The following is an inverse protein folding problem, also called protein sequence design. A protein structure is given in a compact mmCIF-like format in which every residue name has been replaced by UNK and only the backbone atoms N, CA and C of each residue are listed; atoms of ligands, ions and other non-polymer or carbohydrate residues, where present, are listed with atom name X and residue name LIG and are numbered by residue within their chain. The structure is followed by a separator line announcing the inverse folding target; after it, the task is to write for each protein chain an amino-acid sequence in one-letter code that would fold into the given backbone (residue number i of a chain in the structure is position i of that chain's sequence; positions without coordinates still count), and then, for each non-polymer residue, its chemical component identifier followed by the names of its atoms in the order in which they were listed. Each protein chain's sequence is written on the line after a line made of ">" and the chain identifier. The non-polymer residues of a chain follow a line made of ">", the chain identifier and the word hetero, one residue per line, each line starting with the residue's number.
data_IF_940173958874
#
_entry.id   IF_940173958874
#
_cell.length_a   1.000
_cell.length_b   1.000
_cell.length_c   1.000
_cell.angle_alpha   90.00
_cell.angle_beta   90.00
_cell.angle_gamma   90.00
#
_symmetry.space_group_name_H-M   'P 1'
#
loop_
_entity.id
_entity.type
_entity.pdbx_description
1 polymer ?
#
# COMPACT_ATOMS: atom_id res chain seq x y z
N UNK A 1 49.57 62.66 -12.04
CA UNK A 1 49.09 63.33 -10.88
C UNK A 1 47.58 62.98 -10.33
N UNK A 2 47.84 62.47 -9.37
CA UNK A 2 46.30 62.77 -8.59
C UNK A 2 45.53 60.91 -9.13
N UNK A 3 45.46 60.04 -8.14
CA UNK A 3 44.55 59.01 -8.33
C UNK A 3 43.52 59.04 -7.56
N UNK A 4 42.27 58.95 -8.48
CA UNK A 4 40.90 58.80 -7.32
C UNK A 4 40.63 57.64 -7.30
N UNK A 5 40.44 57.47 -6.22
CA UNK A 5 39.96 55.98 -5.60
C UNK A 5 38.48 55.90 -5.82
N UNK A 6 37.96 55.10 -7.06
CA UNK A 6 36.13 54.62 -6.83
C UNK A 6 35.97 53.90 -5.78
N UNK A 7 35.28 53.97 -4.69
CA UNK A 7 34.41 52.77 -3.87
C UNK A 7 34.02 52.23 -4.61
N UNK A 8 33.78 50.71 -4.64
CA UNK A 8 32.55 49.86 -4.97
C UNK A 8 31.69 49.86 -4.13
N UNK A 9 30.66 50.05 -3.75
CA UNK A 9 29.53 49.47 -3.30
C UNK A 9 29.33 48.33 -3.13
N UNK A 10 28.87 47.78 -1.70
CA UNK A 10 28.45 46.34 -1.82
C UNK A 10 27.52 45.72 -1.67
N UNK A 11 27.60 44.74 -2.79
CA UNK A 11 26.73 44.07 -2.94
C UNK A 11 25.80 43.14 -1.93
N UNK A 12 24.43 43.43 -2.03
CA UNK A 12 23.21 42.87 -0.81
C UNK A 12 23.77 41.27 -1.04
N UNK A 13 23.66 40.84 0.68
CA UNK A 13 24.04 39.12 0.59
C UNK A 13 22.72 38.82 0.46
N UNK A 14 22.26 37.42 0.17
CA UNK A 14 21.45 36.67 -0.71
C UNK A 14 21.18 36.52 0.94
N UNK A 15 19.90 36.66 1.10
CA UNK A 15 18.73 36.08 2.50
C UNK A 15 19.04 35.11 1.98
N UNK A 16 19.95 33.71 2.93
CA UNK A 16 19.27 32.18 2.82
C UNK A 16 17.92 32.11 4.03
N UNK A 17 16.72 31.96 3.32
CA UNK A 17 15.60 31.78 3.99
C UNK A 17 15.84 30.49 4.30
N UNK A 18 16.27 30.21 5.54
CA UNK A 18 16.23 28.94 5.69
C UNK A 18 14.73 28.31 6.07
N UNK A 19 14.09 27.63 4.90
CA UNK A 19 12.76 26.34 5.16
C UNK A 19 13.58 25.56 6.16
N UNK A 20 12.50 26.04 7.31
CA UNK A 20 12.99 24.65 8.09
C UNK A 20 11.58 23.54 7.70
N UNK A 21 12.31 22.82 7.10
CA UNK A 21 11.56 21.39 6.54
C UNK A 21 11.50 20.86 8.29
N UNK A 22 10.32 21.18 8.63
CA UNK A 22 9.75 20.81 9.64
C UNK A 22 9.87 18.77 9.53
N UNK A 23 10.64 18.28 10.37
CA UNK A 23 10.30 16.57 10.05
C UNK A 23 9.29 16.25 9.58
N UNK A 24 9.02 15.19 8.82
CA UNK A 24 7.69 14.73 8.27
C UNK A 24 7.45 13.82 9.46
N UNK A 25 5.85 14.19 10.33
CA UNK A 25 5.33 14.02 11.49
C UNK A 25 5.17 12.44 11.31
N UNK A 26 5.68 11.59 12.12
CA UNK A 26 5.69 10.31 12.40
C UNK A 26 4.61 9.87 12.06
N UNK A 27 4.35 8.97 10.60
CA UNK A 27 3.09 8.72 10.52
C UNK A 27 2.34 7.62 11.35
N UNK A 28 1.68 7.31 12.07
CA UNK A 28 1.28 6.26 12.59
C UNK A 28 0.69 5.23 12.22
N UNK A 29 1.56 4.20 11.54
CA UNK A 29 1.46 2.99 11.23
C UNK A 29 0.59 1.77 12.45
N UNK A 30 -0.44 1.25 11.56
CA UNK A 30 -0.57 -0.24 12.87
C UNK A 30 -0.16 -1.32 11.84
N UNK A 31 0.49 -2.78 12.60
CA UNK A 31 0.69 -3.90 12.08
C UNK A 31 -0.54 -4.74 11.82
N UNK A 32 -0.59 -4.74 10.78
CA UNK A 32 -1.76 -5.92 10.04
C UNK A 32 -1.46 -7.25 9.92
N UNK A 33 -1.63 -8.79 10.47
CA UNK A 33 -1.49 -10.12 10.16
C UNK A 33 -2.89 -10.50 9.87
N UNK A 34 -2.88 -11.33 8.87
CA UNK A 34 -3.55 -11.72 8.20
C UNK A 34 -3.49 -12.98 7.54
N UNK A 35 -4.24 -14.26 7.59
CA UNK A 35 -3.93 -15.65 7.18
C UNK A 35 -5.24 -16.58 6.23
N UNK A 36 -5.18 -16.81 5.34
CA UNK A 36 -5.71 -17.87 4.75
C UNK A 36 -5.09 -19.66 5.20
N UNK A 37 -6.06 -20.51 5.37
CA UNK A 37 -5.61 -21.93 5.51
C UNK A 37 -5.82 -22.78 4.09
N UNK A 38 -5.35 -23.15 3.38
CA UNK A 38 -5.41 -24.15 2.47
C UNK A 38 -4.36 -25.07 2.00
N UNK A 39 -4.65 -25.30 1.05
CA UNK A 39 -3.54 -26.65 0.31
C UNK A 39 -3.34 -25.73 -0.97
N UNK A 40 -2.40 -25.36 -1.51
CA UNK A 40 -1.73 -24.81 -2.45
C UNK A 40 -0.67 -25.25 -3.30
N UNK A 41 -0.61 -25.77 -4.78
CA UNK A 41 0.58 -25.72 -5.24
C UNK A 41 1.17 -24.44 -5.77
N UNK A 42 2.30 -24.14 -5.49
CA UNK A 42 3.54 -23.18 -5.16
C UNK A 42 3.78 -22.77 -6.99
N UNK A 43 3.86 -24.11 -7.63
CA UNK A 43 3.96 -23.71 -9.34
C UNK A 43 3.01 -22.61 -9.87
N UNK A 44 1.47 -23.36 -9.12
CA UNK A 44 -0.14 -22.35 -9.48
C UNK A 44 0.20 -21.01 -8.76
N UNK A 45 0.54 -21.11 -7.54
CA UNK A 45 1.08 -19.52 -6.89
C UNK A 45 1.80 -18.52 -7.38
N UNK A 46 3.40 -19.31 -8.28
CA UNK A 46 3.82 -18.55 -9.12
C UNK A 46 3.34 -17.65 -10.39
N UNK A 47 2.71 -18.74 -11.20
CA UNK A 47 1.84 -18.30 -12.13
C UNK A 47 1.15 -17.44 -11.54
N UNK A 48 0.16 -17.64 -10.44
CA UNK A 48 -0.87 -16.82 -10.50
C UNK A 48 -0.54 -15.40 -10.07
N UNK A 49 0.53 -15.06 -9.53
CA UNK A 49 1.44 -14.45 -8.94
C UNK A 49 2.25 -13.06 -10.03
N UNK A 50 2.86 -13.69 -11.28
CA UNK A 50 3.42 -13.37 -12.32
C UNK A 50 2.42 -12.62 -13.02
N UNK A 51 0.99 -13.55 -13.23
CA UNK A 51 -0.09 -12.85 -14.07
C UNK A 51 -0.59 -12.41 -13.28
N UNK A 52 -1.04 -11.01 -13.22
CA UNK A 52 -1.98 -10.35 -12.60
C UNK A 52 -3.48 -10.07 -12.80
N UNK A 53 -3.58 -10.01 -14.11
CA UNK A 53 -4.37 -10.14 -15.10
C UNK A 53 -5.97 -10.28 -14.17
N UNK A 54 -5.98 -11.25 -13.93
CA UNK A 54 -7.34 -12.18 -13.13
C UNK A 54 -7.80 -11.27 -11.41
N UNK A 55 -6.58 -10.50 -11.27
CA UNK A 55 -6.75 -9.41 -10.22
C UNK A 55 -7.64 -7.99 -10.21
N UNK A 56 -7.50 -7.89 -11.58
CA UNK A 56 -7.63 -6.09 -11.66
C UNK A 56 -6.57 -5.84 -13.17
N UNK A 57 -6.92 -4.84 -13.80
CA UNK A 57 -6.85 -4.27 -14.68
C UNK A 57 -5.15 -4.08 -14.79
N UNK A 58 -3.94 -3.71 -15.43
CA UNK A 58 -2.88 -3.44 -15.56
C UNK A 58 -2.70 -1.77 -15.63
N UNK A 59 -2.34 -1.18 -15.49
CA UNK A 59 -1.86 0.26 -14.97
C UNK A 59 -0.33 0.26 -15.52
N UNK A 60 -0.58 1.23 -16.74
CA UNK A 60 0.88 1.61 -17.65
C UNK A 60 2.21 1.87 -17.36
N UNK A 61 1.86 2.58 -15.61
CA UNK A 61 2.69 2.91 -15.01
C UNK A 61 3.67 2.24 -13.99
N UNK A 62 4.60 1.48 -14.74
CA UNK A 62 5.24 0.43 -14.36
C UNK A 62 6.13 1.23 -13.52
N UNK A 63 5.98 0.76 -11.79
CA UNK A 63 7.13 1.01 -11.01
C UNK A 63 8.55 0.65 -11.70
N UNK A 64 9.87 0.80 -11.76
CA UNK A 64 11.06 0.84 -11.91
C UNK A 64 11.26 -1.03 -11.14
N UNK A 65 12.03 -1.72 -11.32
CA UNK A 65 12.65 -2.68 -10.72
C UNK A 65 11.52 -3.45 -10.29
N UNK A 66 10.82 -4.29 -11.79
CA UNK A 66 9.22 -5.57 -11.52
C UNK A 66 8.16 -5.26 -10.89
N UNK A 67 8.20 -4.20 -10.32
CA UNK A 67 6.94 -3.82 -9.74
C UNK A 67 5.23 -3.71 -10.49
N UNK A 68 4.83 -4.49 -10.32
CA UNK A 68 3.36 -4.24 -11.10
C UNK A 68 1.87 -3.68 -10.45
N UNK A 69 1.78 -2.28 -11.32
CA UNK A 69 0.49 -2.14 -10.64
C UNK A 69 -0.58 -2.38 -11.48
N UNK A 70 -1.86 -2.89 -10.69
CA UNK A 70 -3.12 -3.03 -10.87
C UNK A 70 -4.13 -2.10 -10.40
N UNK A 71 -5.25 -1.57 -11.29
CA UNK A 71 -6.33 -0.92 -10.90
C UNK A 71 -7.37 -2.36 -10.30
N UNK A 72 -7.86 -2.29 -8.64
CA UNK A 72 -8.87 -3.75 -8.91
C UNK A 72 -9.60 -3.04 -7.66
N UNK A 73 -10.32 -3.57 -7.35
CA UNK A 73 -11.93 -3.34 -6.12
C UNK A 73 -11.36 -4.58 -5.13
N UNK A 74 -11.19 -3.81 -4.12
CA UNK A 74 -11.14 -4.56 -3.11
C UNK A 74 -12.68 -4.05 -1.87
N UNK A 75 -12.78 -5.48 -1.33
CA UNK A 75 -14.26 -5.61 -0.39
C UNK A 75 -13.64 -4.82 0.86
N UNK A 76 -14.62 -3.81 1.26
CA UNK A 76 -14.84 -3.42 2.32
C UNK A 76 -15.86 -3.47 3.06
N UNK A 77 -15.66 -4.11 4.83
CA UNK A 77 -16.97 -4.23 5.23
C UNK A 77 -18.02 -2.74 5.17
N UNK A 78 -19.18 -3.53 5.11
CA UNK A 78 -20.23 -2.35 5.57
C UNK A 78 -20.35 -2.07 7.26
N UNK A 79 -20.28 -0.76 7.73
CA UNK A 79 -20.29 -0.34 8.99
C UNK A 79 -21.70 0.20 9.70
N UNK A 80 -22.37 0.54 8.67
CA UNK A 80 -23.93 0.50 8.92
C UNK A 80 -24.85 -0.55 8.34
N UNK A 81 -25.46 -1.03 9.62
CA UNK A 81 -26.23 -2.09 9.03
C UNK A 81 -27.52 -2.20 8.06
N UNK A 82 -27.64 -0.80 7.26
CA UNK A 82 -28.53 -0.39 6.01
C UNK A 82 -28.07 -0.84 4.78
N UNK A 83 -27.05 -1.23 4.28
CA UNK A 83 -26.77 -1.56 2.91
C UNK A 83 -26.72 -2.96 2.84
N UNK A 84 -27.56 -3.50 2.20
CA UNK A 84 -27.28 -4.82 1.62
C UNK A 84 -26.01 -5.21 0.96
N UNK A 85 -24.88 -5.95 1.59
CA UNK A 85 -23.65 -6.56 0.96
C UNK A 85 -21.93 -5.61 0.77
N UNK A 86 -21.49 -6.15 0.74
CA UNK A 86 -19.90 -5.60 0.70
C UNK A 86 -19.79 -4.68 0.05
N UNK A 87 -19.29 -3.46 0.49
CA UNK A 87 -18.99 -2.28 -0.97
C UNK A 87 -17.57 -2.32 -1.06
N UNK A 88 -17.79 -2.39 -2.43
CA UNK A 88 -16.47 -2.60 -3.33
C UNK A 88 -15.80 -1.17 -3.79
N UNK A 89 -14.64 -0.99 -3.61
CA UNK A 89 -13.97 0.18 -3.63
C UNK A 89 -12.71 0.15 -4.43
N UNK A 90 -12.55 0.68 -5.40
CA UNK A 90 -11.59 1.20 -6.53
C UNK A 90 -10.14 1.20 -5.43
N UNK A 91 -8.92 0.35 -6.01
CA UNK A 91 -7.98 0.36 -5.22
C UNK A 91 -6.89 0.68 -6.59
N UNK A 92 -5.14 1.24 -6.25
CA UNK A 92 -4.26 0.53 -6.98
C UNK A 92 -3.58 -0.43 -5.42
N UNK A 93 -3.43 -1.56 -6.85
CA UNK A 93 -2.50 -2.58 -5.95
C UNK A 93 -1.10 -2.96 -6.46
N UNK A 94 0.21 -2.76 -6.02
CA UNK A 94 1.63 -3.08 -6.00
C UNK A 94 1.95 -4.20 -6.06
N UNK A 95 2.69 -4.48 -6.58
CA UNK A 95 2.52 -5.87 -6.30
C UNK A 95 4.34 -5.66 -6.48
N UNK A 96 5.31 -6.61 -5.90
CA UNK A 96 6.82 -6.42 -6.25
C UNK A 96 7.29 -7.98 -7.15
N UNK A 97 8.20 -7.99 -7.20
CA UNK A 97 9.39 -9.67 -7.95
C UNK A 97 8.93 -10.23 -7.14
N UNK A 98 8.61 -11.41 -7.58
CA UNK A 98 8.06 -12.99 -6.35
C UNK A 98 9.19 -13.44 -6.11
N UNK A 99 9.86 -13.61 -4.86
CA UNK A 99 10.67 -14.44 -4.22
C UNK A 99 10.71 -16.07 -4.17
N UNK A 100 11.95 -16.71 -4.83
CA UNK A 100 10.85 -18.34 -4.44
C UNK A 100 12.18 -18.71 -3.73
N UNK A 101 11.36 -19.32 -2.75
CA UNK A 101 12.30 -20.22 -1.71
C UNK A 101 11.65 -21.91 -1.69
N UNK A 102 12.44 -22.75 -1.35
CA UNK A 102 12.24 -24.24 -1.41
C UNK A 102 10.51 -24.54 -1.21
N UNK A 103 10.00 -23.69 -0.06
CA UNK A 103 8.66 -24.25 0.64
C UNK A 103 7.50 -22.87 0.68
N UNK A 104 8.34 -21.81 0.12
CA UNK A 104 7.24 -20.29 -0.04
C UNK A 104 7.95 -19.79 -1.57
N UNK A 105 6.69 -18.79 -1.35
CA UNK A 105 6.73 -17.80 -2.35
C UNK A 105 6.93 -16.46 -1.87
N UNK A 106 7.26 -15.24 -1.91
CA UNK A 106 7.03 -13.89 -0.99
C UNK A 106 7.20 -13.11 -2.09
N UNK A 107 6.29 -12.31 -2.35
CA UNK A 107 6.10 -11.06 -2.86
C UNK A 107 5.84 -9.74 -1.96
N UNK A 108 6.78 -8.36 -2.03
CA UNK A 108 6.09 -6.99 -1.30
C UNK A 108 4.45 -6.99 -2.01
N UNK A 109 3.78 -6.36 -1.29
CA UNK A 109 2.41 -5.92 -1.73
C UNK A 109 2.13 -4.59 -0.74
N UNK A 110 1.40 -3.41 -1.74
CA UNK A 110 0.92 -2.14 -1.17
C UNK A 110 -0.39 -2.32 -2.05
N UNK A 111 -1.36 -1.27 -1.11
CA UNK A 111 -2.38 -0.73 -1.41
C UNK A 111 -3.04 0.80 -1.08
N UNK A 112 -3.26 1.32 -2.11
CA UNK A 112 -4.05 2.29 -1.81
C UNK A 112 -5.58 2.71 -2.56
N UNK A 113 -6.13 3.73 -2.37
CA UNK A 113 -7.26 3.60 -3.02
C UNK A 113 -7.25 4.57 -4.60
N UNK A 114 -7.74 4.51 -5.29
CA UNK A 114 -7.66 4.74 -7.05
C UNK A 114 -8.00 6.27 -6.81
N UNK A 115 -9.17 6.73 -5.69
CA UNK A 115 -9.47 7.69 -5.82
C UNK A 115 -9.02 8.59 -4.39
N UNK A 116 -9.79 10.08 -4.44
CA UNK A 116 -9.68 10.85 -3.11
C UNK A 116 -11.11 9.84 -2.06
N UNK A 117 -10.34 8.85 -1.64
CA UNK A 117 -11.72 8.52 -0.36
C UNK A 117 -10.68 8.46 0.67
N UNK A 118 -11.42 9.56 1.85
CA UNK A 118 -10.44 9.30 3.21
C UNK A 118 -10.83 8.43 4.28
N UNK A 119 -11.70 7.26 4.02
CA UNK A 119 -11.54 6.13 4.40
C UNK A 119 -10.85 4.83 3.97
N UNK A 120 -10.18 5.12 3.19
CA UNK A 120 -9.58 3.62 2.90
C UNK A 120 -8.10 3.53 3.16
N UNK A 121 -7.27 2.85 4.21
CA UNK A 121 -6.27 2.47 4.47
C UNK A 121 -5.41 2.42 3.77
N UNK A 122 -4.13 2.91 3.39
CA UNK A 122 -2.91 2.48 2.52
C UNK A 122 -2.05 1.10 3.46
N UNK A 123 -1.98 0.29 2.69
CA UNK A 123 -1.17 -0.77 3.55
C UNK A 123 0.32 -1.26 2.41
N UNK A 124 1.30 -1.37 3.27
CA UNK A 124 2.37 -1.75 2.84
C UNK A 124 3.03 -2.93 3.48
N UNK A 125 3.38 -4.05 2.63
CA UNK A 125 4.00 -5.46 3.12
C UNK A 125 4.63 -6.48 2.74
N UNK A 126 3.95 -7.50 3.23
CA UNK A 126 4.48 -9.03 2.14
C UNK A 126 3.36 -9.66 2.04
N UNK A 127 3.29 -10.40 1.31
CA UNK A 127 2.51 -11.63 0.60
C UNK A 127 3.29 -13.05 0.74
N UNK A 128 2.70 -13.77 1.45
CA UNK A 128 3.40 -15.07 1.63
C UNK A 128 2.85 -16.29 1.32
N UNK A 129 2.76 -17.10 -0.18
CA UNK A 129 2.24 -18.41 -0.30
C UNK A 129 3.13 -19.74 0.01
N UNK A 130 2.34 -20.42 0.71
CA UNK A 130 2.60 -21.56 0.68
C UNK A 130 2.26 -22.59 0.61
N UNK A 131 2.74 -24.13 0.94
CA UNK A 131 1.75 -25.23 0.38
C UNK A 131 0.28 -25.49 1.03
N UNK A 132 0.40 -25.07 2.38
CA UNK A 132 0.02 -24.92 3.81
C UNK A 132 -1.61 -23.40 3.62
N UNK A 133 -1.18 -22.51 3.24
CA UNK A 133 -1.67 -21.26 3.49
C UNK A 133 -1.59 -20.11 2.76
N UNK A 134 -2.00 -18.92 3.08
CA UNK A 134 -1.73 -17.57 2.52
C UNK A 134 -1.28 -16.87 3.95
N UNK A 135 -0.33 -15.95 3.71
CA UNK A 135 0.20 -14.90 5.11
C UNK A 135 0.10 -13.29 4.18
N UNK A 136 -0.49 -12.82 5.00
CA UNK A 136 -0.19 -11.26 4.53
C UNK A 136 -0.04 -10.30 6.07
N UNK A 137 1.16 -10.15 6.01
CA UNK A 137 2.16 -9.39 7.11
C UNK A 137 2.31 -7.71 6.64
N UNK A 138 2.26 -6.75 7.17
CA UNK A 138 2.32 -5.45 7.45
C UNK A 138 1.94 -4.38 7.34
N UNK A 139 2.20 -2.97 7.35
CA UNK A 139 1.41 -2.18 7.99
C UNK A 139 0.55 -1.50 7.43
N UNK A 140 -0.83 -0.93 7.81
CA UNK A 140 -1.18 0.32 7.45
C UNK A 140 -1.46 1.42 8.17
N UNK A 141 -1.52 2.49 7.32
CA UNK A 141 -1.43 3.95 7.63
C UNK A 141 -3.17 4.14 7.42
N UNK A 142 -3.64 4.68 9.08
CA UNK A 142 -5.11 4.90 8.88
C UNK A 142 -5.59 6.36 8.13
N UNK A 143 -6.39 6.54 7.76
CA UNK A 143 -6.64 7.61 6.57
C UNK A 143 -6.33 9.01 7.81
N UNK A 144 -6.17 9.95 7.36
CA UNK A 144 -6.43 11.62 8.21
C UNK A 144 -5.46 11.35 9.13
N UNK A 145 -4.19 10.83 9.00
CA UNK A 145 -2.91 10.86 9.91
C UNK A 145 -3.35 10.80 11.47
N UNK A 146 -3.37 11.88 11.85
CA UNK A 146 -3.47 12.05 14.41
C UNK A 146 -5.16 12.34 13.99
N UNK A 147 -5.65 13.09 12.83
CA UNK A 147 -7.35 12.93 13.25
C UNK A 147 -7.83 12.12 13.17
N UNK A 148 -7.60 10.87 12.08
CA UNK A 148 -8.15 9.57 12.15
C UNK A 148 -7.75 9.08 13.10
N UNK A 149 -7.26 9.07 14.16
CA UNK A 149 -7.13 8.68 15.43
C UNK A 149 -8.15 8.30 16.42
N UNK A 150 -9.11 9.84 16.32
CA UNK A 150 -10.40 10.02 16.99
C UNK A 150 -11.46 8.79 16.29
N UNK A 151 -11.20 8.93 15.22
CA UNK A 151 -11.62 7.45 14.36
C UNK A 151 -11.65 6.39 15.25
N UNK A 152 -12.27 5.75 16.04
CA UNK A 152 -11.82 4.66 16.89
C UNK A 152 -11.08 3.64 16.27
N UNK A 153 -9.97 3.58 17.08
CA UNK A 153 -8.82 2.49 16.10
C UNK A 153 -9.55 1.29 15.69
N UNK A 154 -9.85 0.75 16.55
CA UNK A 154 -10.75 -0.60 16.41
C UNK A 154 -11.50 -0.68 15.28
N UNK A 155 -12.15 0.11 15.19
CA UNK A 155 -12.99 0.20 13.75
C UNK A 155 -12.43 0.38 12.58
N UNK A 156 -10.83 0.94 12.35
CA UNK A 156 -10.08 1.29 11.31
C UNK A 156 -9.30 -0.40 11.40
N UNK A 157 -8.83 -0.95 12.04
CA UNK A 157 -8.48 -2.07 12.36
C UNK A 157 -9.06 -3.53 11.92
N UNK A 158 -10.37 -3.10 12.14
CA UNK A 158 -11.32 -4.11 11.57
C UNK A 158 -11.43 -4.33 10.08
N UNK A 159 -11.67 -2.72 9.23
CA UNK A 159 -11.78 -2.89 8.22
C UNK A 159 -10.21 -3.28 7.51
N UNK A 160 -9.06 -2.83 8.17
CA UNK A 160 -8.06 -3.28 6.98
C UNK A 160 -7.96 -4.56 7.46
N UNK A 161 -8.60 -5.49 8.43
CA UNK A 161 -8.39 -6.85 8.77
C UNK A 161 -9.21 -7.83 7.76
N UNK A 162 -10.51 -7.17 7.46
CA UNK A 162 -11.77 -7.74 6.47
C UNK A 162 -11.25 -7.32 5.30
N UNK A 163 -10.77 -5.86 5.09
CA UNK A 163 -9.79 -5.71 3.25
C UNK A 163 -8.79 -6.78 3.14
N UNK A 164 -8.05 -7.23 3.95
CA UNK A 164 -6.39 -7.96 3.78
C UNK A 164 -7.50 -9.85 3.62
N UNK A 165 -8.33 -10.14 4.68
CA UNK A 165 -9.09 -11.24 4.61
C UNK A 165 -9.62 -11.85 3.11
N UNK A 166 -10.51 -10.43 2.31
CA UNK A 166 -10.84 -10.74 1.08
C UNK A 166 -10.09 -10.47 0.08
N UNK A 167 -9.15 -9.94 0.27
CA UNK A 167 -7.76 -10.20 -0.74
C UNK A 167 -7.36 -11.50 -1.01
N UNK A 168 -6.91 -11.98 0.34
CA UNK A 168 -6.15 -13.37 0.74
C UNK A 168 -7.26 -14.65 0.10
N UNK A 169 -8.60 -14.59 0.27
CA UNK A 169 -9.65 -15.45 -0.23
C UNK A 169 -9.87 -15.42 -1.67
N UNK A 170 -9.60 -14.59 -2.44
CA UNK A 170 -9.23 -13.58 -3.83
C UNK A 170 -8.57 -14.62 -4.33
N UNK A 171 -7.33 -14.61 -3.60
CA UNK A 171 -5.87 -14.96 -4.16
C UNK A 171 -6.02 -16.80 -4.11
N UNK A 172 -6.68 -17.34 -2.88
CA UNK A 172 -6.79 -18.64 -2.36
C UNK A 172 -8.00 -19.44 -3.66
N UNK A 173 -8.82 -18.52 -3.89
CA UNK A 173 -9.75 -19.18 -4.82
C UNK A 173 -9.42 -19.35 -6.56
N UNK A 174 -8.56 -18.48 -7.06
CA UNK A 174 -7.29 -18.52 -7.93
C UNK A 174 -6.43 -19.75 -7.74
N UNK A 175 -6.02 -19.76 -6.69
CA UNK A 175 -5.06 -20.93 -6.92
C UNK A 175 -5.86 -22.68 -6.69
N UNK A 176 -6.95 -22.13 -6.23
CA UNK A 176 -7.59 -23.65 -6.15
C UNK A 176 -8.60 -24.11 -7.29
N UNK A 177 -8.58 -23.17 -8.69
CA UNK A 177 -9.10 -22.73 -9.63
C UNK A 177 -8.62 -23.56 -11.11
#
# INVERSE_FOLDING_TARGET
>A
MALLHGRLAGQPKPIMTHQSEDPPSPTTTVHLASSYGGHFELAEGLAALEHLEWLGDPVKASKEDGWRRIRTALTLPVLDGSSPGPLRKGALLDVGPVEVSNDALCADIAWQSDSIAPLFPVFAGQLTVTTHGLLLDGEYAPPFGRIGLVIDGRLLHFIAGRTAQALLARIAQRLEA
#
